data_IF_523681100130
#
_entry.id   IF_523681100130
#
_cell.length_a   1.000
_cell.length_b   1.000
_cell.length_c   1.000
_cell.angle_alpha   90.00
_cell.angle_beta   90.00
_cell.angle_gamma   90.00
#
_symmetry.space_group_name_H-M   'P 1'
#
loop_
_entity.id
_entity.type
_entity.pdbx_description
1 polymer ?
#
# COMPACT_ATOMS: atom_id res chain seq x y z
N UNK A 1 1.75 10.72 -18.29
CA UNK A 1 2.62 10.32 -17.45
C UNK A 1 2.78 9.40 -17.95
N UNK A 2 4.46 8.47 -18.24
CA UNK A 2 4.55 7.55 -18.96
C UNK A 2 4.66 6.43 -17.43
N UNK A 3 4.75 5.27 -17.84
CA UNK A 3 4.72 3.87 -16.98
C UNK A 3 6.22 3.68 -16.77
N UNK A 4 6.46 3.61 -15.21
CA UNK A 4 8.34 2.80 -15.48
C UNK A 4 8.25 1.66 -15.51
N UNK A 5 9.26 1.11 -16.53
CA UNK A 5 9.42 -0.23 -15.91
C UNK A 5 9.63 -1.09 -14.67
N UNK A 6 9.51 -2.27 -14.80
CA UNK A 6 9.55 -2.76 -13.07
C UNK A 6 10.41 -2.51 -12.54
N UNK A 7 11.61 -2.98 -12.91
CA UNK A 7 13.39 -2.32 -12.33
C UNK A 7 13.31 -1.44 -12.03
N UNK A 8 12.37 -0.24 -12.19
CA UNK A 8 13.13 1.52 -11.96
C UNK A 8 12.10 1.62 -11.16
N UNK A 9 10.65 0.94 -10.70
CA UNK A 9 9.27 1.08 -9.79
C UNK A 9 9.90 0.46 -8.95
N UNK A 10 10.63 -0.82 -9.19
CA UNK A 10 11.18 -1.93 -7.63
C UNK A 10 11.88 -0.88 -6.71
N UNK A 11 12.96 -0.45 -7.27
CA UNK A 11 13.64 0.47 -6.70
C UNK A 11 13.76 1.75 -6.17
N UNK A 12 12.91 2.82 -6.90
CA UNK A 12 11.72 3.92 -6.35
C UNK A 12 11.26 4.06 -5.39
N UNK A 13 10.85 3.02 -5.47
CA UNK A 13 10.24 2.55 -4.02
C UNK A 13 10.49 1.82 -3.05
N UNK A 14 11.71 1.37 -3.11
CA UNK A 14 12.72 1.14 -1.89
C UNK A 14 13.35 2.49 -0.99
N UNK A 15 13.66 3.30 -2.52
CA UNK A 15 13.99 4.91 -2.32
C UNK A 15 13.24 5.25 -1.23
N UNK A 16 11.74 5.53 -1.87
CA UNK A 16 11.08 6.62 -1.57
C UNK A 16 10.70 5.38 0.12
N UNK A 17 10.38 4.11 0.58
CA UNK A 17 10.41 3.96 1.66
C UNK A 17 11.40 4.76 2.52
N UNK A 18 12.55 4.43 2.11
CA UNK A 18 13.77 4.59 2.80
C UNK A 18 13.97 6.18 3.79
N UNK A 19 13.24 7.12 2.49
CA UNK A 19 13.20 8.25 2.72
C UNK A 19 11.84 9.26 3.51
N UNK A 20 11.08 8.36 3.42
CA UNK A 20 9.56 8.95 3.90
C UNK A 20 8.97 8.18 5.18
N UNK A 21 9.35 7.08 5.30
CA UNK A 21 9.02 6.01 6.04
C UNK A 21 9.97 5.96 7.43
N UNK A 22 9.47 5.69 8.63
CA UNK A 22 9.81 5.68 10.05
C UNK A 22 10.78 3.86 9.83
N UNK A 23 11.32 3.68 10.49
CA UNK A 23 11.93 2.41 10.38
C UNK A 23 11.28 1.08 10.52
N UNK A 24 10.15 0.88 11.50
CA UNK A 24 9.78 -0.10 11.78
C UNK A 24 8.59 0.01 10.77
N UNK A 25 7.48 0.66 10.29
CA UNK A 25 6.95 1.06 9.28
C UNK A 25 7.54 0.35 7.61
N UNK A 26 8.91 1.10 7.28
CA UNK A 26 9.68 0.46 6.02
C UNK A 26 9.69 -0.87 6.42
N UNK A 27 10.32 -1.43 7.57
CA UNK A 27 10.72 -3.02 7.32
C UNK A 27 9.82 -3.85 7.03
N UNK A 28 8.20 -3.51 7.36
CA UNK A 28 7.10 -4.14 6.97
C UNK A 28 7.06 -3.93 5.27
N UNK A 29 6.88 -2.54 5.11
CA UNK A 29 6.69 -2.38 3.41
C UNK A 29 7.49 -2.27 2.40
N UNK A 30 8.71 -2.75 2.93
CA UNK A 30 9.89 -3.45 2.02
C UNK A 30 9.47 -4.59 1.96
N UNK A 31 9.58 -5.57 3.26
CA UNK A 31 9.49 -6.84 2.56
C UNK A 31 8.28 -6.81 2.07
N UNK A 32 6.69 -6.16 1.96
CA UNK A 32 5.40 -6.33 1.18
C UNK A 32 5.81 -5.99 -0.04
N UNK A 33 6.66 -5.07 -0.54
CA UNK A 33 7.05 -4.72 -1.76
C UNK A 33 7.67 -5.61 -2.55
N UNK A 34 8.84 -6.41 -1.73
CA UNK A 34 9.75 -7.45 -2.29
C UNK A 34 8.73 -8.41 -2.87
N UNK A 35 7.71 -9.39 -1.74
CA UNK A 35 7.26 -10.07 -1.79
C UNK A 35 5.69 -10.01 -3.46
N UNK A 36 5.63 -8.87 -3.46
CA UNK A 36 4.68 -8.52 -4.50
C UNK A 36 4.97 -8.10 -5.78
N UNK A 37 6.27 -7.55 -6.31
CA UNK A 37 7.16 -8.03 -7.11
C UNK A 37 7.62 -9.16 -7.68
N UNK A 38 8.03 -10.29 -6.66
CA UNK A 38 8.41 -11.59 -6.93
C UNK A 38 6.99 -11.91 -7.75
N UNK A 39 5.78 -12.10 -6.56
CA UNK A 39 4.22 -12.63 -7.04
C UNK A 39 4.38 -12.33 -8.55
N UNK A 40 4.42 -11.64 -8.31
CA UNK A 40 4.22 -10.73 -9.87
C UNK A 40 5.10 -10.84 -11.00
N UNK A 41 6.52 -11.31 -11.29
CA UNK A 41 7.63 -11.89 -12.01
C UNK A 41 7.41 -12.51 -13.29
N UNK A 42 6.25 -13.63 -13.08
CA UNK A 42 5.83 -14.85 -13.98
C UNK A 42 4.26 -14.32 -14.35
N UNK A 43 3.99 -13.60 -14.28
CA UNK A 43 2.85 -12.61 -14.82
C UNK A 43 2.64 -12.37 -16.51
N UNK A 44 2.46 -12.79 -17.59
CA UNK A 44 1.82 -12.18 -18.90
C UNK A 44 1.60 -11.41 -19.23
N UNK A 45 -0.09 -11.87 -19.18
CA UNK A 45 -1.32 -10.63 -19.19
C UNK A 45 -0.76 -8.99 -19.13
N UNK A 46 -0.76 -8.25 -20.37
CA UNK A 46 -0.26 -7.46 -20.24
C UNK A 46 -1.35 -6.15 -19.60
N UNK A 47 -2.35 -6.37 -19.73
CA UNK A 47 -3.43 -5.38 -18.49
C UNK A 47 -3.20 -5.97 -17.20
N UNK A 48 -2.77 -6.84 -16.44
CA UNK A 48 -2.34 -6.89 -15.25
C UNK A 48 -1.06 -6.34 -14.93
N UNK A 49 -0.26 -6.67 -15.87
CA UNK A 49 1.28 -5.77 -15.52
C UNK A 49 1.16 -4.33 -15.60
N UNK A 50 -0.25 -3.56 -16.45
CA UNK A 50 -0.48 -2.16 -16.87
C UNK A 50 -0.90 -1.73 -15.36
N UNK A 51 -2.05 -2.29 -14.98
CA UNK A 51 -2.40 -2.27 -13.92
C UNK A 51 -1.67 -2.48 -12.28
N UNK A 52 -1.37 -3.23 -12.38
CA UNK A 52 0.07 -3.18 -11.26
C UNK A 52 1.13 -2.19 -11.34
N UNK A 53 1.54 -1.76 -12.01
CA UNK A 53 2.46 -1.09 -12.52
C UNK A 53 1.86 0.53 -12.26
N UNK A 54 0.70 0.78 -12.57
CA UNK A 54 0.15 2.01 -12.49
C UNK A 54 -0.39 2.66 -10.88
N UNK A 55 -0.32 1.22 -10.29
CA UNK A 55 -0.84 1.93 -8.82
C UNK A 55 0.46 1.77 -7.98
N UNK A 56 1.28 1.13 -8.23
CA UNK A 56 2.67 0.53 -7.56
C UNK A 56 3.10 2.54 -7.23
N UNK A 57 3.22 2.93 -8.94
CA UNK A 57 3.79 4.09 -9.21
C UNK A 57 2.90 5.45 -8.47
N UNK A 58 1.63 5.68 -8.42
CA UNK A 58 0.51 5.98 -7.72
C UNK A 58 0.60 5.80 -6.63
N UNK A 59 1.17 4.95 -6.10
CA UNK A 59 1.85 4.94 -4.21
C UNK A 59 2.88 5.37 -3.91
N UNK A 60 4.30 4.98 -4.92
CA UNK A 60 5.20 5.95 -5.19
C UNK A 60 5.07 7.00 -4.97
N UNK A 61 4.65 7.88 -5.83
CA UNK A 61 4.32 9.44 -5.99
C UNK A 61 3.52 9.98 -4.66
N UNK A 62 2.58 9.38 -4.31
CA UNK A 62 2.00 9.52 -3.01
C UNK A 62 3.01 9.74 -1.58
N UNK A 63 3.53 8.65 -1.77
CA UNK A 63 4.61 8.40 -0.63
C UNK A 63 5.71 9.63 -0.95
N UNK A 64 6.11 9.82 -2.00
CA UNK A 64 7.38 11.12 -2.53
C UNK A 64 6.75 12.27 -2.25
N UNK A 65 4.87 12.63 -2.18
CA UNK A 65 4.49 13.56 -2.10
C UNK A 65 3.84 14.36 -0.75
N UNK A 66 4.08 13.08 0.45
CA UNK A 66 3.70 13.22 1.74
C UNK A 66 2.26 13.44 1.80
N UNK A 67 1.64 13.05 0.62
CA UNK A 67 -0.12 13.05 0.78
C UNK A 67 -0.80 11.69 1.49
N UNK A 68 0.23 11.21 1.61
CA UNK A 68 -0.34 9.61 2.19
C UNK A 68 -0.57 9.95 3.47
N UNK A 69 -0.11 11.36 4.07
CA UNK A 69 -0.41 11.62 5.80
C UNK A 69 -1.61 11.81 5.98
N UNK A 70 -2.33 12.45 5.34
CA UNK A 70 -3.96 12.97 4.48
C UNK A 70 -5.00 12.00 3.98
N UNK A 71 -4.05 10.87 3.60
CA UNK A 71 -5.02 9.86 2.38
C UNK A 71 -5.92 9.82 3.43
N UNK A 72 -7.77 9.97 3.18
CA UNK A 72 -8.80 9.53 3.52
C UNK A 72 -9.41 7.83 2.92
N UNK A 73 -9.37 7.09 3.54
CA UNK A 73 -10.27 5.57 2.84
C UNK A 73 -11.40 6.36 1.82
N UNK A 74 -11.40 5.57 0.93
CA UNK A 74 -12.38 6.32 -0.66
C UNK A 74 -13.37 5.56 -0.29
N UNK A 75 -15.15 6.60 -0.08
CA UNK A 75 -15.61 5.76 0.53
C UNK A 75 -16.57 4.81 -0.69
N UNK A 76 -16.15 4.84 -1.72
CA UNK A 76 -16.18 3.85 -2.96
C UNK A 76 -15.36 2.53 -2.55
N UNK A 77 -14.43 2.35 -1.75
CA UNK A 77 -13.88 1.35 -1.52
C UNK A 77 -14.44 0.87 -0.24
N UNK A 78 -14.85 0.97 0.33
CA UNK A 78 -15.65 0.78 1.42
C UNK A 78 -16.65 0.35 1.27
N UNK A 79 -18.04 0.68 0.60
CA UNK A 79 -18.87 0.09 -0.29
C UNK A 79 -19.00 -1.02 -0.94
N UNK A 80 -17.64 -1.70 -1.32
CA UNK A 80 -17.31 -2.73 -1.93
C UNK A 80 -16.71 -3.79 -0.74
N UNK A 81 -16.47 -3.42 0.14
CA UNK A 81 -15.94 -4.64 1.57
C UNK A 81 -16.95 -5.07 1.87
N UNK A 82 -16.88 -6.61 1.82
CA UNK A 82 -17.94 -7.52 2.71
C UNK A 82 -18.22 -7.16 4.44
N UNK A 83 -19.14 -7.02 4.74
CA UNK A 83 -19.31 -7.14 6.44
C UNK A 83 -18.32 -7.39 6.96
N UNK A 84 -17.49 -9.10 7.18
CA UNK A 84 -16.35 -8.95 7.90
C UNK A 84 -14.97 -8.05 7.64
N UNK A 85 -15.15 -7.69 6.21
CA UNK A 85 -13.88 -6.77 6.02
C UNK A 85 -13.98 -5.29 6.46
N UNK A 86 -15.33 -4.91 6.73
CA UNK A 86 -15.28 -3.74 7.61
C UNK A 86 -15.09 -3.52 9.27
N UNK A 87 -16.06 -5.44 9.61
CA UNK A 87 -15.46 -5.76 10.80
C UNK A 87 -14.12 -5.00 11.19
N UNK A 88 -13.42 -6.00 10.70
CA UNK A 88 -12.14 -5.98 11.00
C UNK A 88 -11.18 -4.59 10.89
N UNK A 89 -11.67 -3.71 9.91
CA UNK A 89 -10.84 -2.70 9.70
C UNK A 89 -11.61 -1.68 10.48
N UNK A 90 -12.95 -1.95 11.43
CA UNK A 90 -13.74 -1.21 12.56
C UNK A 90 -12.30 -1.31 13.79
N UNK A 91 -12.62 -2.78 13.93
CA UNK A 91 -11.43 -3.58 15.24
C UNK A 91 -10.23 -2.54 15.22
N UNK A 92 -9.57 -2.74 13.71
CA UNK A 92 -8.24 -2.19 13.46
C UNK A 92 -8.05 -0.91 14.16
N UNK A 93 -9.10 -0.01 13.11
CA UNK A 93 -9.68 1.18 14.08
C UNK A 93 -9.28 1.47 15.19
N UNK A 94 -9.93 0.86 16.07
CA UNK A 94 -10.36 0.99 17.73
C UNK A 94 -8.71 0.57 17.92
N UNK A 95 -8.09 -0.42 17.94
CA UNK A 95 -6.76 -0.95 17.87
C UNK A 95 -5.78 0.18 18.48
N UNK A 96 -5.98 1.48 16.98
CA UNK A 96 -4.98 2.33 16.56
C UNK A 96 -5.35 3.46 17.73
N UNK A 97 -6.76 3.52 17.77
CA UNK A 97 -7.07 4.75 18.81
C UNK A 97 -6.88 4.23 20.37
N UNK A 98 -6.54 3.04 20.37
CA UNK A 98 -5.99 2.43 22.52
C UNK A 98 -7.48 2.33 22.74
N UNK A 99 -8.24 2.00 22.41
CA UNK A 99 -9.68 1.57 22.63
C UNK A 99 -10.11 0.09 22.51
N UNK A 100 -8.98 -0.67 22.32
CA UNK A 100 -9.54 -2.15 22.20
C UNK A 100 -9.08 -3.14 23.32
N UNK A 101 -8.30 -2.16 24.42
CA UNK A 101 -7.49 -3.39 25.83
C UNK A 101 -9.09 -2.06 27.37
N UNK A 102 -9.98 -1.77 26.80
CA UNK A 102 -10.71 -1.31 27.77
C UNK A 102 -12.40 -1.90 28.19
N UNK A 103 -12.30 -3.29 27.62
CA UNK A 103 -13.33 -4.55 28.12
C UNK A 103 -12.28 -5.84 28.06
N UNK A 104 -11.54 -6.13 29.22
CA UNK A 104 -11.02 -7.23 30.42
C UNK A 104 -11.12 -6.87 31.65
#
# INVERSE_FOLDING_TARGET
ISLLPPLHLYRRLLRAHRHKLPSDVRLLGDKYVKSEFRRHRDVSNPLYIVGFLTEWQKYAQQLEGDSWREGKLDTAKLDKMSNDQIVQLYELMRTVKGEGDKEG
#
